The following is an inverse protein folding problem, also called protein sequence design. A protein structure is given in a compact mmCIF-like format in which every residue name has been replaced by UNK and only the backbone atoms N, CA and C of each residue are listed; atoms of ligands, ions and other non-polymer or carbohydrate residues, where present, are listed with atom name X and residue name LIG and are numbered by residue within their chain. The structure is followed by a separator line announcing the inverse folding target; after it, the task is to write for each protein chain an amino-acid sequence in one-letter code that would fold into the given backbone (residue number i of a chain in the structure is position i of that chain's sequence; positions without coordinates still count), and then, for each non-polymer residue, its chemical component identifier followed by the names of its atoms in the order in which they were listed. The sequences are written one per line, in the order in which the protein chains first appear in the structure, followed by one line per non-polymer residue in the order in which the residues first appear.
data_IF_912322254592
#
_entry.id   IF_912322254592
#
_cell.length_a   1.000
_cell.length_b   1.000
_cell.length_c   1.000
_cell.angle_alpha   90.00
_cell.angle_beta   90.00
_cell.angle_gamma   90.00
#
_symmetry.space_group_name_H-M   'P 1'
#
loop_
_entity.id
_entity.type
_entity.pdbx_description
1 polymer ?
#
# COMPACT_ATOMS: atom_id res chain seq x y z
N UNK A 1 -3.71 10.24 -12.54
CA UNK A 1 -2.65 10.17 -13.98
C UNK A 1 -1.10 10.40 -12.98
N UNK A 2 -1.43 11.51 -12.29
CA UNK A 2 0.31 11.70 -11.49
C UNK A 2 0.76 10.68 -10.58
N UNK A 3 -0.90 10.21 -9.90
CA UNK A 3 -0.13 8.65 -8.83
C UNK A 3 0.28 7.91 -9.65
N UNK A 4 -0.13 7.53 -11.08
CA UNK A 4 0.36 6.26 -11.17
C UNK A 4 1.74 6.77 -11.84
N UNK A 5 1.98 8.09 -12.74
CA UNK A 5 3.36 8.38 -13.34
C UNK A 5 4.35 8.18 -12.40
N UNK A 6 4.19 8.87 -10.88
CA UNK A 6 4.86 9.09 -9.67
C UNK A 6 5.74 7.48 -9.55
N UNK A 7 4.50 6.22 -9.18
CA UNK A 7 4.63 4.81 -9.09
C UNK A 7 5.43 4.56 -10.20
N UNK A 8 5.29 4.61 -11.42
CA UNK A 8 6.59 4.31 -12.88
C UNK A 8 7.42 4.58 -12.22
N UNK A 9 7.80 5.82 -12.11
CA UNK A 9 8.97 6.81 -12.43
C UNK A 9 9.75 6.51 -10.51
N UNK A 10 9.41 5.96 -9.96
CA UNK A 10 9.75 5.85 -8.80
C UNK A 10 10.09 4.13 -8.31
N UNK A 11 9.52 2.99 -9.53
CA UNK A 11 9.74 1.70 -9.32
C UNK A 11 10.77 1.59 -10.47
N UNK A 12 11.23 2.50 -11.18
CA UNK A 12 12.04 2.28 -12.73
C UNK A 12 11.45 0.72 -13.16
N UNK A 13 10.33 0.39 -13.61
CA UNK A 13 9.53 -0.79 -13.84
C UNK A 13 9.01 -0.07 -15.07
N UNK A 14 10.23 -0.81 -16.57
CA UNK A 14 9.66 -0.63 -17.87
C UNK A 14 8.28 -2.02 -17.74
N UNK A 15 7.64 -2.44 -16.86
CA UNK A 15 7.38 -3.73 -17.43
C UNK A 15 6.34 -2.89 -18.40
N UNK A 16 5.62 -3.69 -19.11
CA UNK A 16 4.58 -3.43 -20.08
C UNK A 16 3.21 -3.42 -19.44
N UNK A 17 3.16 -3.81 -18.08
CA UNK A 17 1.74 -3.46 -17.33
C UNK A 17 1.59 -2.60 -17.45
N UNK A 18 0.46 -1.43 -17.10
CA UNK A 18 0.58 -0.18 -16.70
C UNK A 18 0.05 -0.56 -14.80
N UNK A 19 -0.05 0.25 -14.04
CA UNK A 19 0.07 0.59 -13.23
C UNK A 19 -1.52 0.71 -13.14
N UNK A 20 -2.77 -0.13 -12.67
CA UNK A 20 -3.97 0.00 -12.40
C UNK A 20 -4.47 1.75 -12.24
N UNK A 21 -5.25 2.45 -12.58
CA UNK A 21 -5.62 3.35 -12.98
C UNK A 21 -6.72 3.87 -11.54
N UNK A 22 -6.76 2.32 -10.43
CA UNK A 22 -7.93 1.45 -9.61
C UNK A 22 -6.93 2.02 -8.34
N UNK A 23 -5.58 1.97 -8.34
CA UNK A 23 -4.20 2.12 -7.28
C UNK A 23 -4.41 2.77 -6.30
N UNK A 24 -4.81 2.88 -5.42
CA UNK A 24 -5.12 3.65 -4.31
C UNK A 24 -3.65 4.13 -3.32
N UNK A 25 -3.29 3.01 -3.45
CA UNK A 25 -1.77 3.14 -2.96
C UNK A 25 -0.67 2.14 -3.05
N UNK A 26 0.50 2.89 -2.97
CA UNK A 26 1.69 1.51 -3.36
C UNK A 26 2.97 1.56 -2.44
N UNK A 27 3.15 1.03 -2.15
CA UNK A 27 4.31 0.50 -1.08
C UNK A 27 5.82 0.54 -2.04
N UNK A 28 6.67 1.29 -1.41
CA UNK A 28 8.40 1.20 -1.89
C UNK A 28 9.21 0.63 -0.99
N UNK A 29 9.35 -0.46 -1.21
CA UNK A 29 10.10 -1.37 0.02
C UNK A 29 11.41 -1.42 -0.15
N UNK A 30 12.21 -0.59 -0.90
CA UNK A 30 13.80 -0.47 -1.30
C UNK A 30 13.89 0.26 -2.31
N UNK A 31 13.42 2.22 -2.21
CA UNK A 31 14.29 2.98 -2.69
C UNK A 31 15.88 3.35 -1.87
N UNK A 32 16.71 3.28 -3.26
CA UNK A 32 18.31 3.26 -2.72
C UNK A 32 18.39 4.95 -2.37
N UNK A 33 18.84 5.44 -1.66
CA UNK A 33 18.71 6.58 -1.13
C UNK A 33 20.54 6.81 -0.94
N UNK A 34 21.08 7.51 -2.00
CA UNK A 34 22.33 7.94 -2.11
C UNK A 34 22.98 8.73 -1.37
N UNK A 35 22.08 9.80 -0.29
CA UNK A 35 22.70 10.66 0.70
C UNK A 35 23.04 9.52 1.96
N UNK A 36 22.50 8.58 1.91
CA UNK A 36 22.89 7.66 3.15
C UNK A 36 23.64 6.70 2.67
N UNK A 37 24.05 6.64 1.57
CA UNK A 37 25.33 5.62 0.64
C UNK A 37 26.70 6.85 1.08
N UNK A 38 26.12 7.86 0.87
CA UNK A 38 27.47 9.23 1.07
C UNK A 38 27.70 9.57 2.23
N UNK A 39 26.76 9.61 3.03
CA UNK A 39 26.71 9.66 4.79
C UNK A 39 27.97 8.14 5.07
N UNK A 40 27.45 7.61 4.94
CA UNK A 40 27.85 6.18 5.36
C UNK A 40 29.50 5.72 5.09
N UNK A 41 29.88 6.31 3.52
CA UNK A 41 31.63 6.41 2.88
C UNK A 41 31.76 7.34 3.91
N UNK A 42 31.37 8.81 4.37
CA UNK A 42 32.14 9.27 4.82
C UNK A 42 32.76 9.13 6.53
N UNK A 43 31.30 8.42 7.14
CA UNK A 43 31.59 7.67 8.25
C UNK A 43 32.27 6.63 8.33
N UNK A 44 32.77 5.84 6.99
CA UNK A 44 33.60 5.09 6.97
C UNK A 44 34.96 5.55 7.07
N UNK A 45 35.11 6.44 5.98
CA UNK A 45 36.73 7.11 5.75
C UNK A 45 37.05 7.32 6.74
N UNK A 46 36.05 8.52 7.88
CA UNK A 46 36.72 8.82 9.64
C UNK A 46 37.24 7.87 10.26
N UNK A 47 36.25 6.29 9.93
CA UNK A 47 36.80 5.39 11.06
C UNK A 47 38.50 5.30 10.76
N UNK A 48 38.79 5.01 9.73
CA UNK A 48 40.14 4.44 9.07
C UNK A 48 40.80 5.86 8.77
N UNK A 49 41.06 6.52 9.93
CA UNK A 49 41.84 8.17 9.87
C UNK A 49 42.37 8.81 8.42
N UNK A 50 41.42 8.74 8.15
CA UNK A 50 41.52 8.90 6.38
C UNK A 50 42.68 8.23 5.51
N UNK A 51 43.10 7.49 5.70
CA UNK A 51 43.63 6.62 4.93
C UNK A 51 42.93 5.67 4.02
N UNK A 52 41.85 6.32 3.42
CA UNK A 52 41.27 5.55 2.37
C UNK A 52 41.22 6.31 0.57
N UNK A 53 41.48 5.53 0.02
CA UNK A 53 41.62 5.73 -1.36
C UNK A 53 40.02 4.99 -2.08
N UNK A 54 39.93 5.61 -3.30
CA UNK A 54 38.45 4.89 -4.43
C UNK A 54 38.46 3.72 -4.34
N UNK A 55 39.62 3.10 -4.43
CA UNK A 55 40.01 1.32 -4.27
C UNK A 55 39.23 0.74 -2.59
N UNK A 56 39.94 0.96 -2.09
CA UNK A 56 39.26 0.70 -0.72
C UNK A 56 37.65 1.09 -0.22
N UNK A 57 36.91 1.90 -0.93
CA UNK A 57 35.69 1.81 -0.72
C UNK A 57 35.27 1.01 -1.82
N UNK A 58 35.88 0.72 -3.45
CA UNK A 58 35.39 -0.69 -4.04
C UNK A 58 34.98 -1.66 -3.20
N UNK A 59 35.99 -2.06 -2.72
CA UNK A 59 36.18 -2.76 -1.74
C UNK A 59 35.30 -3.02 -0.57
N UNK A 60 34.20 -2.01 -0.37
CA UNK A 60 33.76 -1.99 1.06
C UNK A 60 32.57 -1.90 0.89
N UNK A 61 32.35 -1.14 -0.54
CA UNK A 61 30.30 -0.54 -1.23
C UNK A 61 30.20 -2.20 -1.62
N UNK A 62 30.43 -3.45 -1.37
CA UNK A 62 29.77 -4.74 -1.66
C UNK A 62 29.09 -5.10 0.17
N UNK A 63 30.02 -4.85 1.29
CA UNK A 63 29.47 -5.42 2.27
C UNK A 63 28.12 -4.14 3.09
N UNK A 64 28.11 -2.79 2.22
CA UNK A 64 27.63 -2.21 2.46
C UNK A 64 26.11 -2.31 1.80
N UNK A 65 26.01 -3.26 0.44
CA UNK A 65 25.42 -3.21 -0.30
C UNK A 65 24.55 -5.09 0.63
N UNK A 66 24.89 -5.34 0.92
CA UNK A 66 24.26 -6.57 2.12
C UNK A 66 23.18 -6.47 3.21
N UNK A 67 23.37 -5.04 3.20
CA UNK A 67 22.48 -4.07 4.58
C UNK A 67 21.94 -3.18 3.85
N UNK A 68 20.93 -3.76 3.04
CA UNK A 68 20.17 -2.32 2.86
C UNK A 68 19.30 -1.81 3.30
N UNK A 69 19.21 -1.72 4.81
CA UNK A 69 18.36 -0.96 5.87
C UNK A 69 19.49 0.38 6.06
N UNK A 70 20.69 0.36 5.77
CA UNK A 70 21.89 1.02 6.20
C UNK A 70 21.45 2.27 4.88
N UNK A 71 20.48 1.69 3.53
CA UNK A 71 21.07 2.75 2.67
C UNK A 71 19.70 2.64 1.79
N UNK A 72 18.71 2.04 1.82
CA UNK A 72 17.04 1.56 1.21
C UNK A 72 15.94 3.01 2.22
N UNK A 73 15.73 3.47 1.55
CA UNK A 73 13.82 4.24 2.34
C UNK A 73 13.03 2.87 1.88
N UNK A 74 11.87 2.89 2.95
CA UNK A 74 10.83 2.40 2.87
C UNK A 74 9.71 3.58 2.83
N UNK A 75 8.57 3.41 1.97
CA UNK A 75 7.70 4.42 1.93
C UNK A 75 6.24 3.89 1.25
N UNK A 76 5.20 4.65 1.90
CA UNK A 76 4.19 4.41 0.60
C UNK A 76 3.47 5.57 0.39
N UNK A 77 3.16 5.36 -1.21
CA UNK A 77 2.65 6.47 -1.84
C UNK A 77 0.60 6.37 -1.71
N UNK A 78 0.21 7.17 -1.42
CA UNK A 78 -1.42 7.59 -1.15
C UNK A 78 -1.40 8.54 -2.01
N UNK A 79 -2.64 8.05 -3.20
CA UNK A 79 -3.37 8.77 -3.94
C UNK A 79 -4.19 9.89 -2.86
N UNK A 80 -4.42 10.63 -3.77
CA UNK A 80 -5.52 11.78 -3.23
C UNK A 80 -7.13 11.32 -3.47
N UNK A 81 -7.59 10.38 -4.23
CA UNK A 81 -8.96 9.99 -4.68
C UNK A 81 -9.83 9.00 -3.45
N UNK A 82 -10.88 9.10 -3.62
CA UNK A 82 -11.97 8.61 -3.09
C UNK A 82 -11.17 7.25 -2.66
N UNK A 83 -11.24 6.64 -1.21
CA UNK A 83 -10.99 5.63 -0.90
C UNK A 83 -12.03 4.44 -1.75
N UNK A 84 -12.11 3.39 -2.35
CA UNK A 84 -12.48 2.57 -2.85
C UNK A 84 -13.32 3.05 -4.30
N UNK A 85 -12.81 4.19 -4.18
CA UNK A 85 -13.32 4.98 -5.99
C UNK A 85 -15.38 5.39 -5.00
N UNK A 86 -15.70 5.17 -3.49
CA UNK A 86 -16.75 5.58 -3.59
C UNK A 86 -16.73 7.33 -3.49
N UNK A 87 -18.33 7.62 -3.91
CA UNK A 87 -18.44 9.18 -3.96
C UNK A 87 -18.41 9.67 -2.09
N UNK A 88 -18.69 10.74 -2.17
CA UNK A 88 -18.60 11.01 -1.09
C UNK A 88 -20.16 11.25 -0.51
N UNK A 89 -21.53 11.19 -0.97
CA UNK A 89 -23.05 11.14 -0.91
C UNK A 89 -23.01 9.81 -0.42
N UNK A 90 -22.09 8.88 -0.85
CA UNK A 90 -23.04 7.27 -0.50
C UNK A 90 -22.35 7.30 0.85
N UNK A 91 -21.37 8.30 1.62
CA UNK A 91 -20.80 8.24 2.89
C UNK A 91 -21.51 8.83 3.62
N UNK A 92 -22.66 9.97 3.13
CA UNK A 92 -23.51 11.08 3.66
C UNK A 92 -21.84 12.07 4.09
N UNK A 93 -21.21 12.27 3.19
CA UNK A 93 -19.90 13.45 3.84
C UNK A 93 -19.75 14.62 2.54
N UNK A 94 -19.72 15.78 3.04
CA UNK A 94 -19.02 16.50 2.29
C UNK A 94 -17.76 16.20 1.68
N UNK A 95 -17.77 16.35 -0.27
CA UNK A 95 -16.35 16.01 -0.57
C UNK A 95 -14.90 16.57 -0.25
N UNK A 96 -14.50 17.19 0.46
CA UNK A 96 -13.40 17.63 1.37
C UNK A 96 -13.04 17.05 2.67
N UNK A 97 -14.39 16.29 3.72
CA UNK A 97 -14.27 15.53 4.40
C UNK A 97 -14.24 13.88 4.07
N UNK A 98 -14.77 13.70 2.82
CA UNK A 98 -14.53 12.48 1.92
C UNK A 98 -12.95 12.52 1.57
N UNK A 99 -12.15 13.32 1.13
CA UNK A 99 -11.01 13.47 0.85
C UNK A 99 -9.79 13.06 2.38
N UNK A 100 -10.35 14.09 3.10
CA UNK A 100 -9.84 13.75 4.56
C UNK A 100 -9.72 12.16 4.92
N UNK A 101 -11.17 11.94 4.98
CA UNK A 101 -11.64 10.01 5.33
C UNK A 101 -10.35 9.59 4.77
N UNK A 102 -10.42 9.42 3.29
CA UNK A 102 -10.17 8.68 2.47
C UNK A 102 -8.60 8.44 2.64
N UNK A 103 -8.11 9.40 3.06
CA UNK A 103 -6.33 9.61 3.41
C UNK A 103 -6.12 8.77 4.31
N UNK A 104 -7.17 8.52 5.08
CA UNK A 104 -6.96 8.89 6.56
C UNK A 104 -7.17 6.81 6.63
N UNK A 105 -8.12 6.73 6.23
CA UNK A 105 -8.48 5.20 6.32
C UNK A 105 -7.24 4.49 4.89
N UNK A 106 -6.46 5.16 3.79
CA UNK A 106 -5.90 4.75 3.00
C UNK A 106 -4.23 4.34 3.79
N UNK A 107 -4.49 5.26 5.08
CA UNK A 107 -2.74 5.46 5.59
C UNK A 107 -2.66 4.48 6.73
N UNK A 108 -3.84 4.03 7.10
CA UNK A 108 -3.99 3.24 8.21
C UNK A 108 -4.32 1.61 7.72
N UNK A 109 -4.57 1.92 6.60
CA UNK A 109 -5.13 0.36 5.75
C UNK A 109 -3.64 -0.19 5.66
N UNK A 110 -2.89 0.87 4.70
CA UNK A 110 -1.73 0.23 3.94
C UNK A 110 -0.55 0.00 5.47
N UNK A 111 -0.59 1.12 6.34
CA UNK A 111 0.38 0.43 7.82
C UNK A 111 -0.38 -0.75 8.59
N UNK A 112 -1.17 -1.03 8.40
CA UNK A 112 -1.97 -2.78 8.80
C UNK A 112 -1.04 -3.41 7.91
N UNK A 113 -0.98 -3.54 6.55
CA UNK A 113 -0.47 -4.17 5.61
C UNK A 113 1.27 -4.25 5.96
N UNK A 114 1.51 -3.40 6.50
CA UNK A 114 3.37 -3.03 6.74
C UNK A 114 3.20 -4.36 8.60
N UNK A 115 2.72 -3.95 8.76
CA UNK A 115 2.35 -4.64 10.06
C UNK A 115 2.31 -5.93 10.45
N UNK A 116 1.26 -6.50 9.77
CA UNK A 116 0.79 -7.54 9.51
C UNK A 116 2.37 -8.63 8.83
N UNK A 117 2.79 -8.27 7.67
CA UNK A 117 3.52 -8.84 6.77
C UNK A 117 4.98 -8.88 8.28
N UNK A 118 5.51 -7.35 8.80
CA UNK A 118 6.26 -7.80 9.42
C UNK A 118 6.32 -8.86 10.78
N UNK A 119 5.02 -9.15 11.24
CA UNK A 119 4.61 -9.73 12.70
C UNK A 119 4.36 -10.77 12.17
N UNK A 120 3.74 -11.42 11.43
CA UNK A 120 3.32 -12.90 10.62
C UNK A 120 3.94 -13.50 9.87
N UNK A 121 4.96 -12.38 9.00
CA UNK A 121 5.86 -12.88 7.95
C UNK A 121 4.53 -13.59 6.61
N UNK A 122 3.68 -13.77 6.20
CA UNK A 122 2.94 -13.83 5.23
C UNK A 122 0.98 -14.04 5.42
N UNK A 123 0.83 -12.82 5.21
CA UNK A 123 -0.83 -12.17 5.07
C UNK A 123 -0.93 -11.63 3.37
N UNK A 124 -0.19 -12.49 2.33
CA UNK A 124 -0.35 -12.07 1.48
C UNK A 124 -1.90 -12.41 0.55
N UNK A 125 -2.34 -11.18 -0.13
CA UNK A 125 -3.58 -11.26 -0.26
C UNK A 125 -5.10 -12.24 0.24
N UNK A 126 -4.80 -12.39 1.10
CA UNK A 126 -5.26 -12.76 2.19
C UNK A 126 -6.61 -12.39 2.25
N UNK A 127 -8.11 -12.44 2.34
CA UNK A 127 -8.94 -11.62 2.76
C UNK A 127 -9.08 -11.31 4.45
N UNK A 128 -8.76 -12.17 5.39
CA UNK A 128 -8.41 -11.75 6.56
C UNK A 128 -7.72 -10.16 6.56
N UNK A 129 -6.47 -10.24 6.10
CA UNK A 129 -5.58 -8.95 6.02
C UNK A 129 -5.94 -7.56 5.25
N UNK A 130 -6.99 -7.71 4.32
CA UNK A 130 -8.14 -7.16 3.62
C UNK A 130 -9.19 -6.51 4.87
N UNK A 131 -10.10 -7.38 5.48
CA UNK A 131 -10.59 -6.97 6.36
C UNK A 131 -10.11 -6.57 7.47
N UNK A 132 -8.80 -6.95 8.14
CA UNK A 132 -7.94 -6.47 9.42
C UNK A 132 -7.65 -4.54 8.80
N UNK A 133 -7.13 -4.55 7.68
CA UNK A 133 -6.34 -3.17 7.22
C UNK A 133 -7.54 -2.23 6.77
N UNK A 134 -9.00 -2.80 6.77
CA UNK A 134 -10.15 -1.65 6.39
C UNK A 134 -10.39 -1.56 8.22
N UNK A 135 -10.59 -2.57 8.48
CA UNK A 135 -10.92 -2.00 10.34
C UNK A 135 -10.66 -1.21 10.96
N UNK A 136 -8.93 -1.42 10.71
CA UNK A 136 -7.92 -0.06 11.40
C UNK A 136 -8.08 1.11 10.64
N UNK A 137 -8.25 0.86 9.18
CA UNK A 137 -8.23 2.42 8.17
C UNK A 137 -9.56 2.98 9.00
N UNK A 138 -10.79 2.16 9.00
CA UNK A 138 -11.89 3.30 9.09
C UNK A 138 -12.20 3.28 10.86
N UNK A 139 -11.51 2.68 11.55
CA UNK A 139 -11.70 2.83 12.52
C UNK A 139 -10.64 4.36 13.31
N UNK A 140 -9.77 4.10 12.50
CA UNK A 140 -8.47 5.76 12.45
C UNK A 140 -9.10 7.00 12.09
N UNK A 141 -9.70 6.87 10.91
CA UNK A 141 -10.64 8.35 10.37
C UNK A 141 -12.05 8.08 11.26
N UNK A 142 -12.95 7.56 11.63
CA UNK A 142 -14.04 7.51 12.35
C UNK A 142 -14.01 7.71 14.04
N UNK A 143 -12.89 7.29 14.21
CA UNK A 143 -12.58 7.04 16.09
C UNK A 143 -13.54 5.58 16.38
N UNK A 144 -14.33 4.66 15.41
CA UNK A 144 -14.70 3.92 15.35
C UNK A 144 -15.23 3.06 14.56
N UNK A 145 -15.37 1.80 14.10
CA UNK A 145 -15.27 0.86 13.41
C UNK A 145 -16.79 1.06 12.72
N UNK A 146 -17.05 0.88 11.45
CA UNK A 146 -18.78 0.97 10.73
C UNK A 146 -18.74 0.34 9.70
N UNK A 147 -19.39 -0.55 10.08
CA UNK A 147 -19.97 -1.88 9.61
C UNK A 147 -20.63 -1.59 7.58
N UNK A 148 -21.36 -0.30 7.54
CA UNK A 148 -21.86 0.46 7.00
C UNK A 148 -20.94 0.91 5.92
N UNK A 149 -20.03 1.72 6.27
CA UNK A 149 -18.71 1.87 5.82
C UNK A 149 -18.32 0.80 4.97
N UNK A 150 -18.13 -0.01 5.88
CA UNK A 150 -17.19 -0.98 5.06
C UNK A 150 -17.95 -1.69 3.85
N UNK A 151 -18.83 -2.38 4.33
CA UNK A 151 -20.10 -2.97 3.32
C UNK A 151 -19.88 -1.68 1.85
N UNK A 152 -20.03 -0.30 2.38
CA UNK A 152 -19.76 0.15 0.97
C UNK A 152 -18.77 0.24 0.48
N UNK A 153 -17.63 -0.25 0.94
CA UNK A 153 -16.53 -0.35 0.66
C UNK A 153 -16.16 -1.20 -0.56
N UNK A 154 -16.68 -2.48 -0.03
CA UNK A 154 -16.90 -3.48 -0.70
C UNK A 154 -18.08 -3.77 -1.84
N UNK A 155 -18.77 -2.69 -1.93
CA UNK A 155 -19.86 -2.61 -2.80
C UNK A 155 -21.10 -4.00 -2.04
N UNK A 156 -21.29 -4.54 -1.33
CA UNK A 156 -22.16 -4.95 -0.37
C UNK A 156 -23.22 -4.34 0.36
N UNK A 157 -23.60 -3.65 0.61
CA UNK A 157 -24.49 -2.05 1.36
C UNK A 157 -26.05 -2.71 1.10
N UNK A 158 -26.30 -3.10 -0.11
CA UNK A 158 -27.36 -4.08 -0.94
C UNK A 158 -27.59 -5.71 -0.50
N UNK A 159 -26.93 -5.99 0.33
CA UNK A 159 -26.96 -7.56 0.77
C UNK A 159 -28.16 -7.68 0.65
N UNK A 160 -28.84 -8.75 -0.03
CA UNK A 160 -27.75 -10.30 -0.84
C UNK A 160 -27.78 -10.08 -2.23
N UNK A 161 -28.00 -8.54 -2.53
CA UNK A 161 -27.40 -8.06 -3.60
C UNK A 161 -26.32 -7.36 -3.82
N UNK A 162 -25.12 -7.39 -4.98
CA UNK A 162 -23.95 -6.71 -4.56
C UNK A 162 -23.40 -5.64 -5.85
N UNK A 163 -22.70 -4.64 -5.71
CA UNK A 163 -22.30 -3.81 -6.48
C UNK A 163 -21.50 -4.35 -7.40
N UNK A 164 -21.52 -4.42 -9.13
CA UNK A 164 -21.00 -5.21 -9.77
C UNK A 164 -19.30 -4.29 -9.82
N UNK A 165 -18.39 -4.62 -10.27
CA UNK A 165 -16.99 -4.01 -10.61
C UNK A 165 -16.39 -3.44 -8.53
N UNK A 166 -16.78 -3.69 -7.84
CA UNK A 166 -16.29 -3.35 -6.85
C UNK A 166 -15.24 -4.72 -5.88
N UNK A 167 -14.69 -3.73 -4.60
CA UNK A 167 -13.63 -4.50 -4.24
C UNK A 167 -14.12 -6.23 -4.01
N UNK A 168 -15.54 -6.42 -3.29
CA UNK A 168 -15.95 -7.55 -3.36
C UNK A 168 -15.42 -9.01 -4.48
N UNK A 169 -15.60 -8.73 -5.72
CA UNK A 169 -15.34 -9.03 -6.81
C UNK A 169 -13.88 -9.73 -6.78
N UNK A 170 -12.81 -8.65 -6.56
CA UNK A 170 -11.57 -9.25 -6.54
C UNK A 170 -11.39 -10.15 -5.50
N UNK A 171 -11.68 -10.68 -4.45
CA UNK A 171 -11.44 -11.41 -3.30
C UNK A 171 -12.24 -13.16 -4.19
N UNK A 172 -13.16 -12.53 -4.54
CA UNK A 172 -13.88 -14.38 -5.42
C UNK A 172 -12.92 -14.50 -6.41
N UNK A 173 -12.35 -16.21 -6.10
CA UNK A 173 -11.42 -17.10 -7.11
C UNK A 173 -12.10 -17.01 -8.61
N UNK A 174 -11.43 -16.99 -9.44
CA UNK A 174 -11.50 -16.30 -10.64
C UNK A 174 -12.69 -17.66 -11.32
N UNK A 175 -12.32 -18.82 -11.20
CA UNK A 175 -12.92 -19.84 -11.10
C UNK A 175 -14.17 -20.34 -10.94
N UNK A 176 -14.39 -19.34 -10.13
CA UNK A 176 -15.88 -19.12 -9.51
C UNK A 176 -17.21 -19.25 -10.88
N UNK A 177 -17.95 -20.51 -10.76
CA UNK A 177 -19.27 -20.32 -11.55
C UNK A 177 -19.99 -19.08 -11.46
N UNK A 178 -21.27 -18.53 -12.04
CA UNK A 178 -22.11 -17.33 -11.80
C UNK A 178 -22.75 -17.76 -10.88
N UNK A 179 -23.25 -19.44 -10.66
CA UNK A 179 -24.02 -20.47 -9.06
C UNK A 179 -23.31 -20.11 -8.41
N UNK A 180 -22.17 -20.39 -8.56
CA UNK A 180 -21.13 -20.43 -6.94
C UNK A 180 -20.78 -18.90 -6.34
N UNK A 181 -21.07 -17.76 -7.70
CA UNK A 181 -20.68 -16.72 -6.88
C UNK A 181 -22.15 -16.02 -6.31
N UNK A 182 -23.57 -16.69 -6.87
CA UNK A 182 -24.86 -16.16 -6.81
C UNK A 182 -25.03 -16.64 -4.89
N UNK A 183 -24.32 -18.17 -4.37
CA UNK A 183 -24.41 -18.48 -3.61
C UNK A 183 -23.08 -17.77 -2.46
N UNK A 184 -22.64 -17.82 -2.48
CA UNK A 184 -21.25 -16.98 -1.46
C UNK A 184 -21.78 -15.18 -1.91
N UNK A 185 -22.61 -15.10 -2.23
CA UNK A 185 -23.23 -13.46 -2.08
C UNK A 185 -24.81 -13.36 -1.41
N UNK A 186 -25.28 -14.74 -1.16
CA UNK A 186 -26.65 -15.04 -0.13
C UNK A 186 -25.90 -15.42 1.00
N UNK A 187 -24.80 -16.30 0.99
CA UNK A 187 -24.45 -15.86 2.30
C UNK A 187 -23.69 -14.72 3.33
#
# INVERSE_FOLDING_TARGET
QDFVALVQALTAKNEPEPVPDSLGAFMISGYNNWDRVQRYRQQWEQSRNGATDEFAWLLEFPNLKQHKERYQDRFILLSSGPYSGLEAQHLGLSARQCNEQSRLIRLNHECTHYFTRRVFGSMRRNIWDEILADYMGISAARGAFSADWFLHFLGLEDHPRYRPGKRFEKYLPETFSDKARTVVQAM
#
